data_IF_909210806116
#
_entry.id   IF_909210806116
#
_cell.length_a   1.000
_cell.length_b   1.000
_cell.length_c   1.000
_cell.angle_alpha   90.00
_cell.angle_beta   90.00
_cell.angle_gamma   90.00
#
_symmetry.space_group_name_H-M   'P 1'
#
loop_
_entity.id
_entity.type
_entity.pdbx_description
1 polymer ?
#
# COMPACT_ATOMS: atom_id res chain seq x y z
N UNK A 1 47.22 -53.39 2.99
CA UNK A 1 46.53 -53.36 4.23
C UNK A 1 46.47 -51.65 4.50
N UNK A 2 45.18 -51.75 3.95
CA UNK A 2 43.56 -51.84 4.69
C UNK A 2 42.54 -52.15 3.57
N UNK A 3 42.05 -53.30 3.98
CA UNK A 3 40.48 -53.84 3.37
C UNK A 3 39.53 -53.48 4.10
N UNK A 4 38.51 -53.51 3.30
CA UNK A 4 37.08 -53.16 2.70
C UNK A 4 35.42 -52.51 3.80
N UNK A 5 35.01 -52.02 2.91
CA UNK A 5 33.72 -51.67 3.52
C UNK A 5 32.64 -52.56 4.03
N UNK A 6 32.36 -51.61 5.00
CA UNK A 6 30.47 -51.93 5.72
C UNK A 6 29.69 -51.81 5.44
N UNK A 7 28.61 -52.09 5.61
CA UNK A 7 27.16 -51.33 4.93
C UNK A 7 26.81 -50.55 5.58
N UNK A 8 25.98 -49.93 4.21
CA UNK A 8 25.07 -48.77 4.83
C UNK A 8 23.85 -49.29 5.30
N UNK A 9 23.44 -49.24 6.23
CA UNK A 9 21.88 -49.67 6.67
C UNK A 9 21.08 -48.96 5.56
N UNK A 10 19.83 -49.69 4.79
CA UNK A 10 18.84 -48.84 4.44
C UNK A 10 17.57 -48.42 5.73
N UNK A 11 17.37 -46.96 6.03
CA UNK A 11 16.29 -46.21 6.38
C UNK A 11 15.46 -46.27 5.19
N UNK A 12 14.20 -46.93 5.76
CA UNK A 12 13.34 -46.54 5.32
C UNK A 12 12.16 -45.45 5.92
N UNK A 13 11.75 -44.87 5.05
CA UNK A 13 10.94 -43.81 5.32
C UNK A 13 9.95 -43.82 5.88
N UNK A 14 9.43 -43.90 7.27
CA UNK A 14 8.22 -43.38 7.98
C UNK A 14 7.46 -42.33 7.19
N UNK A 15 6.44 -42.96 6.86
CA UNK A 15 5.35 -42.13 6.57
C UNK A 15 4.20 -41.14 7.56
N UNK A 16 4.26 -40.20 8.69
CA UNK A 16 3.53 -39.99 9.54
C UNK A 16 1.98 -39.77 8.76
N UNK A 17 0.90 -40.54 8.88
CA UNK A 17 -0.58 -41.32 8.96
C UNK A 17 -1.25 -39.45 9.80
N UNK A 18 -0.93 -38.65 9.52
CA UNK A 18 -1.83 -37.97 10.14
C UNK A 18 -3.45 -38.59 10.50
N UNK A 19 -4.79 -38.55 11.52
CA UNK A 19 -5.67 -38.73 12.15
C UNK A 19 -6.49 -38.35 11.19
N UNK A 20 -7.34 -38.37 10.69
CA UNK A 20 -8.76 -37.61 10.33
C UNK A 20 -9.58 -37.04 11.22
N UNK A 21 -9.30 -35.63 11.78
CA UNK A 21 -9.99 -34.96 12.88
C UNK A 21 -11.51 -34.82 11.99
N UNK A 22 -12.54 -34.91 13.04
CA UNK A 22 -14.17 -34.92 12.53
C UNK A 22 -14.55 -33.85 12.56
N UNK A 23 -15.67 -33.34 11.68
CA UNK A 23 -16.68 -32.36 10.75
C UNK A 23 -17.28 -31.99 12.68
N UNK A 24 -16.93 -31.09 12.85
CA UNK A 24 -17.58 -30.91 14.01
C UNK A 24 -18.80 -29.57 14.07
N UNK A 25 -20.04 -30.16 13.58
CA UNK A 25 -21.27 -29.54 13.87
C UNK A 25 -21.58 -28.80 15.03
N UNK A 26 -21.42 -27.09 14.01
CA UNK A 26 -22.40 -26.45 15.21
C UNK A 26 -23.85 -26.79 15.78
N UNK A 27 -23.49 -26.46 16.93
CA UNK A 27 -25.11 -26.96 18.00
C UNK A 27 -26.26 -25.79 17.27
N UNK A 28 -27.39 -26.58 16.98
CA UNK A 28 -28.77 -25.71 16.74
C UNK A 28 -29.01 -24.34 18.41
N UNK A 29 -29.53 -23.69 17.79
CA UNK A 29 -29.94 -22.67 19.13
C UNK A 29 -31.55 -23.25 19.43
N UNK A 30 -31.50 -23.45 20.89
CA UNK A 30 -32.56 -24.11 21.75
C UNK A 30 -33.56 -23.13 21.76
N UNK A 31 -35.08 -23.36 21.25
CA UNK A 31 -35.65 -22.41 21.77
C UNK A 31 -36.33 -22.81 23.06
N UNK A 32 -36.44 -22.15 23.74
CA UNK A 32 -37.01 -22.50 25.42
C UNK A 32 -38.67 -22.08 25.22
N UNK A 33 -39.71 -22.38 25.60
CA UNK A 33 -40.83 -22.86 26.14
C UNK A 33 -40.97 -22.35 27.44
N UNK A 34 -41.87 -21.94 28.16
CA UNK A 34 -42.73 -21.80 28.94
C UNK A 34 -43.97 -21.23 28.86
N UNK A 35 -45.12 -21.56 29.56
CA UNK A 35 -46.25 -20.98 29.28
C UNK A 35 -47.00 -20.97 30.47
N UNK A 36 -47.72 -19.83 30.34
CA UNK A 36 -49.02 -19.55 31.46
C UNK A 36 -49.31 -18.41 30.75
N UNK A 37 -51.06 -18.28 30.20
CA UNK A 37 -51.77 -19.38 30.15
C UNK A 37 -53.56 -18.92 29.45
N UNK A 38 -54.64 -19.39 29.69
CA UNK A 38 -55.67 -19.21 28.37
C UNK A 38 -56.22 -17.68 28.56
N UNK A 39 -56.88 -17.49 27.36
CA UNK A 39 -57.89 -17.06 26.44
C UNK A 39 -59.03 -16.70 26.84
N UNK A 40 -59.74 -16.41 26.17
CA UNK A 40 -60.41 -15.46 25.39
C UNK A 40 -61.37 -14.09 25.05
N UNK A 41 -61.42 -12.79 24.06
CA UNK A 41 -62.63 -12.41 23.93
C UNK A 41 -62.32 -11.32 22.68
N UNK A 42 -63.17 -11.39 21.27
CA UNK A 42 -63.60 -10.66 20.58
C UNK A 42 -62.90 -9.09 19.77
N UNK A 43 -63.00 -9.17 19.03
CA UNK A 43 -62.62 -7.78 18.22
C UNK A 43 -63.99 -6.99 18.36
N UNK A 44 -63.93 -5.74 17.04
CA UNK A 44 -62.76 -4.26 17.17
C UNK A 44 -63.54 -3.34 17.11
N UNK A 45 -62.86 -2.08 18.00
CA UNK A 45 -63.73 -0.77 17.82
C UNK A 45 -62.56 0.32 17.40
N UNK A 46 -62.69 1.28 16.54
CA UNK A 46 -62.33 2.38 16.38
C UNK A 46 -62.63 3.26 17.05
N UNK A 47 -61.55 4.46 17.78
CA UNK A 47 -61.76 6.24 17.91
C UNK A 47 -60.59 6.94 18.07
N UNK A 48 -60.39 7.43 17.57
CA UNK A 48 -59.78 9.45 17.67
C UNK A 48 -59.61 9.80 18.48
N UNK A 49 -58.86 10.63 19.86
CA UNK A 49 -58.86 12.01 19.26
C UNK A 49 -57.33 12.37 19.62
N UNK A 50 -56.95 13.66 19.96
CA UNK A 50 -55.60 14.25 20.01
C UNK A 50 -55.31 15.48 21.08
N UNK A 51 -54.15 15.51 21.55
CA UNK A 51 -54.31 16.74 22.60
C UNK A 51 -54.32 16.63 23.65
N UNK A 52 -53.14 17.02 24.49
CA UNK A 52 -52.19 17.99 24.64
C UNK A 52 -51.11 17.93 25.83
N UNK A 53 -49.78 18.59 26.50
CA UNK A 53 -49.21 18.65 27.39
C UNK A 53 -49.77 18.38 29.12
N UNK A 54 -48.43 17.72 30.00
CA UNK A 54 -47.12 18.57 29.76
C UNK A 54 -46.52 17.28 31.04
N UNK A 55 -45.14 17.71 31.27
CA UNK A 55 -44.15 17.12 32.25
C UNK A 55 -43.40 15.82 31.85
N UNK A 56 -42.66 15.21 31.70
CA UNK A 56 -41.46 14.62 32.31
C UNK A 56 -40.31 14.78 31.70
N UNK A 57 -39.49 15.92 32.35
CA UNK A 57 -37.81 15.49 31.81
C UNK A 57 -36.92 15.01 32.77
N UNK A 58 -36.89 13.88 32.44
CA UNK A 58 -36.15 12.87 33.60
C UNK A 58 -35.27 12.02 32.81
N UNK A 59 -34.85 11.83 31.79
CA UNK A 59 -35.03 10.54 30.90
C UNK A 59 -33.39 11.22 30.25
N UNK A 60 -32.78 11.75 30.26
CA UNK A 60 -31.29 11.99 29.28
C UNK A 60 -30.11 11.74 29.71
N UNK A 61 -30.03 11.92 31.57
CA UNK A 61 -28.47 11.03 31.83
C UNK A 61 -28.30 9.93 32.26
N UNK A 62 -28.44 9.00 31.19
CA UNK A 62 -28.29 7.56 32.12
C UNK A 62 -27.55 6.66 30.88
N UNK A 63 -26.69 6.74 30.17
CA UNK A 63 -26.01 5.77 29.00
C UNK A 63 -24.33 6.63 29.33
N UNK A 64 -23.57 6.60 30.19
CA UNK A 64 -22.53 6.74 29.51
C UNK A 64 -21.72 5.66 30.88
N UNK A 65 -22.19 4.80 31.05
CA UNK A 65 -21.64 3.40 31.67
C UNK A 65 -22.08 1.98 31.17
N UNK A 66 -21.33 1.89 29.48
CA UNK A 66 -21.71 0.56 28.86
C UNK A 66 -20.46 -0.31 29.15
N UNK A 67 -19.76 -0.28 30.08
CA UNK A 67 -18.51 -1.66 30.56
C UNK A 67 -18.81 -2.64 30.30
N UNK A 68 -18.02 -3.06 29.32
CA UNK A 68 -18.20 -4.80 29.03
C UNK A 68 -18.80 -5.82 30.23
N UNK A 69 -19.67 -6.48 30.43
CA UNK A 69 -19.82 -6.77 31.56
C UNK A 69 -19.05 -8.50 31.47
N UNK A 70 -18.29 -9.03 30.60
CA UNK A 70 -17.50 -9.63 30.69
C UNK A 70 -16.13 -9.71 30.49
N UNK A 71 -15.35 -10.66 31.29
CA UNK A 71 -13.84 -10.41 30.64
C UNK A 71 -13.49 -10.92 29.28
N UNK A 72 -14.25 -11.97 28.51
CA UNK A 72 -14.31 -12.25 27.38
C UNK A 72 -14.43 -11.36 26.29
N UNK A 73 -15.63 -10.62 26.76
CA UNK A 73 -15.61 -9.35 25.47
C UNK A 73 -14.88 -8.06 25.70
N UNK A 74 -14.44 -8.24 27.11
CA UNK A 74 -12.78 -7.16 27.13
C UNK A 74 -11.72 -7.74 26.35
N UNK A 75 -11.47 -8.99 26.64
CA UNK A 75 -10.31 -9.82 25.92
C UNK A 75 -10.42 -9.11 24.31
N UNK A 76 -11.92 -9.90 23.71
CA UNK A 76 -12.15 -9.38 22.21
C UNK A 76 -12.52 -8.00 21.97
N UNK A 77 -12.63 -7.31 22.75
CA UNK A 77 -12.05 -5.79 22.53
C UNK A 77 -10.58 -5.45 22.41
N UNK A 78 -10.25 -5.86 23.30
CA UNK A 78 -8.42 -6.10 23.74
C UNK A 78 -7.91 -6.26 21.90
N UNK A 79 -8.53 -7.68 21.86
CA UNK A 79 -7.76 -8.15 20.23
C UNK A 79 -8.26 -7.70 19.11
N UNK A 80 -9.53 -6.98 19.00
CA UNK A 80 -9.59 -5.90 17.94
C UNK A 80 -9.34 -4.89 17.86
N UNK A 81 -8.75 -4.41 19.22
CA UNK A 81 -7.96 -3.07 19.21
C UNK A 81 -6.96 -3.23 18.91
N UNK A 82 -6.30 -4.27 19.57
CA UNK A 82 -4.92 -4.62 19.02
C UNK A 82 -4.62 -5.09 17.70
N UNK A 83 -5.15 -5.59 16.94
CA UNK A 83 -5.54 -5.60 15.44
C UNK A 83 -5.63 -4.43 14.67
N UNK A 84 -6.30 -3.56 15.15
CA UNK A 84 -6.65 -2.36 14.61
C UNK A 84 -5.80 -1.12 14.73
N UNK A 85 -4.63 -1.29 16.28
CA UNK A 85 -3.21 -0.72 16.70
C UNK A 85 -2.02 -1.49 16.12
N UNK A 86 -1.77 -2.38 15.36
CA UNK A 86 -0.74 -3.22 15.35
C UNK A 86 -0.02 -2.09 13.94
N UNK A 87 0.89 -1.28 14.65
CA UNK A 87 1.63 -0.46 13.90
C UNK A 87 2.06 -0.97 12.35
N UNK A 88 2.16 -2.40 11.78
CA UNK A 88 2.59 -2.65 10.90
C UNK A 88 1.22 -2.97 9.92
N UNK A 89 -0.07 -2.89 10.01
CA UNK A 89 -1.12 -3.07 9.16
C UNK A 89 -1.11 -1.79 8.19
N UNK A 90 -1.13 -1.94 6.92
CA UNK A 90 -1.09 -1.03 5.79
C UNK A 90 -2.61 -0.94 5.51
N UNK A 91 -3.42 0.20 5.80
CA UNK A 91 -4.14 0.72 4.74
C UNK A 91 -5.82 0.39 4.91
N UNK A 92 -6.02 0.24 5.92
CA UNK A 92 -7.58 -0.21 6.15
C UNK A 92 -8.77 0.48 5.34
N UNK A 93 -8.54 1.17 5.09
CA UNK A 93 -9.86 2.13 3.82
C UNK A 93 -9.51 1.11 2.58
N UNK A 94 -8.65 0.88 2.08
CA UNK A 94 -8.37 0.57 0.72
C UNK A 94 -8.30 -1.06 0.98
N UNK A 95 -7.69 -1.44 1.75
CA UNK A 95 -7.78 -2.76 2.10
C UNK A 95 -9.29 -3.52 1.86
N UNK A 96 -10.49 -2.86 2.75
CA UNK A 96 -11.64 -3.09 2.85
C UNK A 96 -11.78 -2.69 1.25
N UNK A 97 -12.02 -1.60 0.83
CA UNK A 97 -12.67 -1.34 -0.63
C UNK A 97 -12.36 -2.47 -1.47
N UNK A 98 -11.15 -2.76 -1.82
CA UNK A 98 -10.66 -3.60 -2.02
C UNK A 98 -11.13 -5.31 -2.24
N UNK A 99 -11.02 -5.98 -0.85
CA UNK A 99 -11.95 -6.71 -0.20
C UNK A 99 -13.45 -6.82 -0.82
N UNK A 100 -14.30 -5.32 -0.58
CA UNK A 100 -15.50 -6.08 -0.77
C UNK A 100 -15.81 -6.00 -2.52
N UNK A 101 -14.83 -5.44 -3.23
CA UNK A 101 -15.17 -5.39 -4.82
C UNK A 101 -14.50 -6.85 -5.02
N UNK A 102 -13.44 -7.93 -4.53
CA UNK A 102 -13.90 -9.20 -4.69
C UNK A 102 -14.65 -9.91 -4.14
N UNK A 103 -15.28 -9.61 -3.20
CA UNK A 103 -16.55 -10.40 -2.81
C UNK A 103 -17.62 -10.15 -3.53
N UNK A 104 -18.10 -8.88 -4.53
CA UNK A 104 -19.22 -8.97 -5.14
C UNK A 104 -18.90 -9.31 -7.00
N UNK A 105 -17.75 -9.21 -7.32
CA UNK A 105 -16.91 -9.88 -8.73
C UNK A 105 -16.36 -11.04 -8.60
N UNK A 106 -16.64 -12.65 -8.04
CA UNK A 106 -16.01 -14.12 -7.87
C UNK A 106 -15.56 -14.36 -8.92
N UNK A 107 -14.10 -15.32 -8.80
CA UNK A 107 -13.72 -15.70 -10.13
C UNK A 107 -14.68 -16.18 -10.85
N UNK A 108 -14.73 -16.52 -12.22
CA UNK A 108 -15.26 -17.37 -12.82
C UNK A 108 -14.68 -18.86 -12.91
N UNK A 109 -15.11 -20.05 -13.50
CA UNK A 109 -14.44 -21.27 -13.73
C UNK A 109 -13.21 -21.06 -14.19
N UNK A 110 -11.96 -22.08 -13.19
CA UNK A 110 -10.74 -22.32 -13.75
C UNK A 110 -10.68 -22.68 -15.37
N UNK A 111 -10.02 -21.08 -16.31
CA UNK A 111 -9.27 -21.18 -16.90
C UNK A 111 -8.02 -21.36 -17.12
N UNK A 112 -7.29 -21.47 -18.33
CA UNK A 112 -6.31 -21.88 -18.18
C UNK A 112 -5.61 -19.99 -18.63
N UNK A 113 -6.36 -18.95 -18.86
CA UNK A 113 -6.05 -17.21 -18.54
C UNK A 113 -7.08 -17.27 -17.25
N UNK A 114 -7.04 -17.57 -16.27
CA UNK A 114 -7.67 -17.12 -14.61
C UNK A 114 -6.88 -17.90 -13.42
N UNK A 115 -5.43 -18.28 -13.76
CA UNK A 115 -4.50 -19.09 -13.00
C UNK A 115 -4.25 -17.82 -11.91
N UNK A 116 -3.82 -16.34 -12.30
CA UNK A 116 -3.31 -15.71 -11.43
C UNK A 116 -4.63 -14.95 -10.50
N UNK A 117 -5.89 -15.08 -10.89
CA UNK A 117 -6.69 -14.39 -10.52
C UNK A 117 -7.16 -15.33 -9.48
N UNK A 118 -7.41 -16.64 -9.99
CA UNK A 118 -7.91 -17.70 -8.28
C UNK A 118 -6.81 -17.66 -7.25
N UNK A 119 -5.11 -17.57 -7.76
CA UNK A 119 -4.38 -17.07 -6.79
C UNK A 119 -4.22 -16.16 -5.58
N UNK A 120 -4.63 -14.72 -6.49
CA UNK A 120 -5.25 -13.65 -5.73
C UNK A 120 -5.94 -13.95 -4.73
N UNK A 121 -7.22 -14.53 -5.06
CA UNK A 121 -8.45 -14.69 -4.35
C UNK A 121 -8.15 -15.53 -3.05
N UNK A 122 -7.47 -16.20 -3.30
CA UNK A 122 -6.79 -17.62 -2.84
C UNK A 122 -6.22 -16.59 -1.51
N UNK A 123 -5.19 -16.02 -1.96
CA UNK A 123 -4.39 -15.37 -1.07
C UNK A 123 -4.79 -14.06 -0.22
N UNK A 124 -6.18 -13.61 -1.03
CA UNK A 124 -6.76 -12.54 -0.01
C UNK A 124 -7.41 -13.19 1.29
N UNK A 125 -7.94 -14.63 0.63
CA UNK A 125 -9.13 -15.78 1.65
C UNK A 125 -8.18 -16.10 3.11
N UNK A 126 -6.63 -16.19 3.02
CA UNK A 126 -5.59 -16.49 3.86
C UNK A 126 -5.02 -15.13 4.32
N UNK A 127 -6.00 -14.51 4.09
CA UNK A 127 -5.66 -13.03 5.35
C UNK A 127 -4.14 -11.83 4.90
N UNK A 128 -3.72 -12.22 2.92
CA UNK A 128 -2.88 -10.81 2.99
C UNK A 128 -3.79 -9.73 2.44
N UNK A 129 -3.09 -8.69 2.18
CA UNK A 129 -3.79 -7.61 2.02
C UNK A 129 -3.93 -7.25 0.14
N UNK A 130 -4.94 -7.45 -0.24
CA UNK A 130 -5.07 -7.03 -1.54
C UNK A 130 -4.10 -5.86 -1.74
N UNK A 131 -3.99 -4.91 -0.81
CA UNK A 131 -3.75 -3.94 -1.40
C UNK A 131 -1.93 -4.16 -2.38
N UNK A 132 -1.46 -4.82 -1.04
CA UNK A 132 0.44 -5.15 -1.34
C UNK A 132 0.23 -6.13 -2.88
N UNK A 133 -1.34 -7.10 -2.73
CA UNK A 133 -1.15 -7.51 -4.38
C UNK A 133 -1.01 -6.50 -5.41
N UNK A 134 -2.30 -5.88 -5.46
CA UNK A 134 -2.43 -4.80 -6.28
C UNK A 134 -0.81 -4.05 -6.51
N UNK A 135 -0.56 -3.77 -5.57
CA UNK A 135 0.89 -2.64 -5.80
C UNK A 135 1.95 -3.29 -6.22
N UNK A 136 2.20 -4.50 -5.63
CA UNK A 136 3.05 -5.59 -6.58
C UNK A 136 2.58 -5.78 -8.30
N UNK A 137 1.37 -6.36 -8.55
CA UNK A 137 0.97 -6.43 -9.64
C UNK A 137 1.03 -5.02 -10.87
N UNK A 138 0.65 -3.64 -10.23
CA UNK A 138 0.91 -2.67 -10.90
C UNK A 138 2.60 -1.76 -10.67
N UNK A 139 3.47 -2.58 -10.35
CA UNK A 139 4.78 -1.88 -9.99
C UNK A 139 5.52 -2.33 -11.31
N UNK A 140 5.11 -3.39 -12.38
CA UNK A 140 5.86 -3.47 -14.18
C UNK A 140 5.17 -2.19 -14.51
N UNK A 141 3.59 -2.08 -14.33
CA UNK A 141 3.38 -0.66 -14.93
C UNK A 141 3.73 0.26 -14.80
N UNK A 142 3.92 0.87 -13.29
CA UNK A 142 4.88 2.28 -13.39
C UNK A 142 6.09 2.14 -14.34
N UNK A 143 7.04 0.97 -13.94
CA UNK A 143 8.06 0.99 -14.44
C UNK A 143 8.38 0.81 -16.40
N UNK A 144 7.65 0.70 -16.86
CA UNK A 144 6.54 0.69 -18.09
C UNK A 144 6.74 2.15 -18.76
N UNK A 145 5.41 3.12 -17.49
CA UNK A 145 4.93 4.15 -17.62
C UNK A 145 6.36 5.48 -17.79
N UNK A 146 7.22 4.87 -16.98
CA UNK A 146 8.56 5.81 -16.93
C UNK A 146 9.78 5.33 -17.71
N UNK A 147 9.93 4.63 -18.81
CA UNK A 147 10.31 3.93 -19.65
C UNK A 147 9.95 4.62 -21.15
N UNK A 148 8.38 4.61 -20.95
CA UNK A 148 8.09 5.37 -22.04
C UNK A 148 7.65 6.57 -22.12
N UNK A 149 7.46 7.03 -20.78
CA UNK A 149 8.07 8.86 -20.60
C UNK A 149 9.55 9.09 -21.04
N UNK A 150 10.53 8.20 -20.77
CA UNK A 150 11.81 8.51 -21.36
C UNK A 150 11.75 8.40 -22.94
N UNK A 151 11.22 7.76 -23.74
CA UNK A 151 10.85 7.03 -25.27
C UNK A 151 10.19 8.36 -26.12
N UNK A 152 8.90 8.40 -25.96
CA UNK A 152 8.26 9.33 -26.05
C UNK A 152 8.28 10.67 -25.76
N UNK A 153 8.00 11.15 -24.22
CA UNK A 153 8.43 12.59 -24.57
C UNK A 153 9.57 12.83 -24.76
N UNK A 154 11.09 11.97 -23.29
CA UNK A 154 11.96 12.41 -23.54
C UNK A 154 12.41 13.21 -22.36
N UNK A 155 11.36 12.82 -21.36
CA UNK A 155 11.66 13.33 -19.53
C UNK A 155 12.79 12.03 -19.47
N UNK A 156 13.91 12.48 -18.68
CA UNK A 156 15.17 12.26 -17.89
C UNK A 156 15.17 12.65 -16.66
N UNK A 157 14.45 11.29 -16.08
CA UNK A 157 14.81 11.26 -14.79
C UNK A 157 16.16 10.99 -14.73
N UNK A 158 16.38 10.54 -13.33
CA UNK A 158 17.17 9.68 -12.16
C UNK A 158 17.37 7.95 -12.54
N UNK A 159 17.13 7.75 -13.81
CA UNK A 159 17.09 6.37 -13.94
C UNK A 159 15.61 6.12 -14.18
N UNK A 160 15.20 4.27 -14.13
CA UNK A 160 13.93 4.03 -13.69
C UNK A 160 13.66 3.91 -12.00
N UNK A 161 15.00 3.52 -11.54
CA UNK A 161 14.17 2.85 -10.51
C UNK A 161 14.03 4.48 -9.60
N UNK A 162 14.96 5.13 -9.56
CA UNK A 162 14.82 6.28 -8.26
C UNK A 162 13.14 6.59 -8.51
N UNK A 163 12.33 7.25 -9.78
CA UNK A 163 11.32 7.72 -9.82
C UNK A 163 10.11 6.44 -9.25
N UNK A 164 10.30 5.58 -9.49
CA UNK A 164 9.72 4.23 -9.34
C UNK A 164 9.49 3.87 -8.15
N UNK A 165 10.43 3.62 -7.27
CA UNK A 165 10.74 3.74 -5.93
C UNK A 165 10.33 4.92 -4.83
N UNK A 166 9.90 5.94 -5.92
CA UNK A 166 9.98 7.60 -4.80
C UNK A 166 8.01 6.87 -5.00
N UNK A 167 7.33 6.79 -6.39
CA UNK A 167 6.40 7.00 -6.56
C UNK A 167 5.07 5.19 -5.40
N UNK A 168 6.19 4.42 -5.22
CA UNK A 168 5.54 3.87 -4.42
C UNK A 168 5.60 4.06 -3.09
N UNK A 169 6.12 5.07 -2.36
CA UNK A 169 6.75 5.48 -1.17
C UNK A 169 5.46 7.04 -1.33
N UNK A 170 5.46 7.46 -2.36
CA UNK A 170 4.04 8.45 -2.59
C UNK A 170 2.66 8.07 -2.29
N UNK A 171 2.39 6.80 -3.06
CA UNK A 171 1.82 6.37 -3.12
C UNK A 171 1.24 6.16 -1.66
N UNK A 172 2.28 5.13 -1.05
CA UNK A 172 1.94 4.65 0.21
C UNK A 172 1.75 5.54 1.35
N UNK A 173 2.08 6.98 1.32
CA UNK A 173 1.98 7.36 2.39
C UNK A 173 1.03 8.93 1.59
N UNK A 174 0.75 8.77 0.83
CA UNK A 174 0.09 10.14 -0.05
C UNK A 174 0.66 10.70 -0.64
N UNK A 175 0.51 11.45 -1.86
CA UNK A 175 1.38 12.31 -2.72
C UNK A 175 1.85 13.50 -1.83
N UNK A 176 1.01 14.46 -1.07
CA UNK A 176 1.24 15.01 -0.52
C UNK A 176 2.39 15.22 0.67
N UNK A 177 1.96 14.51 1.97
CA UNK A 177 2.52 14.15 2.81
C UNK A 177 3.59 12.75 2.27
N UNK A 178 3.86 12.30 1.24
CA UNK A 178 5.35 12.23 0.87
C UNK A 178 6.30 12.96 0.02
N UNK A 179 5.95 13.58 -0.66
CA UNK A 179 6.46 14.92 -1.17
C UNK A 179 7.05 16.03 0.30
N UNK A 180 6.07 16.32 0.94
CA UNK A 180 6.61 17.10 2.04
C UNK A 180 7.95 15.66 2.82
N UNK A 181 7.60 15.16 3.14
CA UNK A 181 8.91 14.26 4.01
C UNK A 181 9.68 13.87 2.60
N UNK A 182 9.96 13.95 1.77
CA UNK A 182 11.00 13.86 0.75
C UNK A 182 11.34 15.26 0.44
N UNK A 183 11.23 16.11 0.26
CA UNK A 183 11.69 17.35 0.03
C UNK A 183 12.31 17.55 1.40
N UNK A 184 11.72 17.80 2.73
CA UNK A 184 12.76 17.70 3.85
C UNK A 184 13.70 17.07 4.00
N UNK A 185 13.60 15.86 3.58
CA UNK A 185 14.99 14.92 3.49
C UNK A 185 15.89 15.57 2.45
N UNK A 186 15.58 15.62 1.14
CA UNK A 186 16.21 16.43 0.24
C UNK A 186 16.96 17.41 0.81
N UNK A 187 16.78 18.58 1.18
CA UNK A 187 17.19 19.74 1.93
C UNK A 187 17.69 19.31 2.80
N UNK A 188 17.56 18.35 3.71
CA UNK A 188 18.84 17.91 4.98
C UNK A 188 19.94 17.52 4.02
N UNK A 189 19.61 16.43 3.29
CA UNK A 189 20.90 15.87 2.42
C UNK A 189 21.53 16.80 2.28
N UNK A 190 21.01 17.94 1.32
CA UNK A 190 22.03 18.96 0.31
C UNK A 190 22.61 19.37 1.24
N UNK A 191 22.16 19.91 2.41
CA UNK A 191 22.72 20.68 3.52
C UNK A 191 23.90 20.21 4.33
N UNK A 192 23.72 18.73 4.53
CA UNK A 192 24.69 18.14 5.10
C UNK A 192 25.62 17.83 4.25
N UNK A 193 25.78 17.60 3.07
CA UNK A 193 26.58 16.78 1.70
C UNK A 193 27.48 18.40 1.88
N UNK A 194 26.76 19.71 1.93
CA UNK A 194 27.48 20.74 1.86
C UNK A 194 28.38 20.63 2.70
N UNK A 195 28.22 20.98 4.55
CA UNK A 195 28.96 20.58 5.43
C UNK A 195 30.12 19.32 5.22
N UNK A 196 29.62 18.39 5.10
CA UNK A 196 30.63 17.12 5.10
C UNK A 196 31.61 17.27 4.30
N UNK A 197 31.52 17.92 2.61
CA UNK A 197 32.09 18.24 1.39
C UNK A 197 33.83 19.30 2.30
N UNK A 198 33.11 20.12 3.42
CA UNK A 198 34.76 20.58 4.03
C UNK A 198 35.83 19.58 4.60
N UNK A 199 35.19 18.54 5.14
CA UNK A 199 35.69 17.42 6.17
C UNK A 199 36.59 16.79 5.43
N UNK A 200 36.78 16.49 4.20
CA UNK A 200 37.78 15.38 3.77
C UNK A 200 37.15 13.71 4.02
N UNK A 201 36.41 13.41 4.25
CA UNK A 201 36.09 11.95 5.24
C UNK A 201 36.21 11.36 3.57
N UNK A 202 36.39 9.95 3.73
CA UNK A 202 36.69 8.87 2.91
C UNK A 202 34.88 8.30 2.61
N UNK A 203 34.62 7.85 1.60
CA UNK A 203 33.23 7.74 1.36
C UNK A 203 32.15 6.68 2.16
N UNK A 204 32.59 5.65 2.66
CA UNK A 204 31.97 5.31 3.69
C UNK A 204 31.87 5.99 4.78
N UNK A 205 32.31 6.66 5.51
CA UNK A 205 32.22 7.35 6.23
C UNK A 205 31.18 8.84 6.11
N UNK A 206 31.59 9.21 5.24
CA UNK A 206 31.00 10.16 4.53
C UNK A 206 28.95 10.18 4.36
N UNK A 207 29.15 8.48 3.46
CA UNK A 207 27.05 8.16 3.47
C UNK A 207 26.77 8.01 4.96
N UNK A 208 27.43 7.43 5.71
CA UNK A 208 27.08 6.72 7.01
C UNK A 208 26.74 8.09 7.71
N UNK A 209 27.44 9.09 8.04
CA UNK A 209 27.10 10.41 8.36
C UNK A 209 26.14 11.13 7.76
N UNK A 210 25.53 10.84 6.25
CA UNK A 210 24.75 12.07 5.60
C UNK A 210 23.21 10.91 6.09
N UNK A 211 23.53 9.59 6.21
CA UNK A 211 22.35 8.87 6.38
C UNK A 211 21.80 9.35 8.33
N UNK A 212 22.44 9.28 8.92
CA UNK A 212 22.93 9.47 9.93
C UNK A 212 22.18 11.27 10.50
N UNK A 213 22.47 11.80 9.76
CA UNK A 213 21.77 13.03 9.76
C UNK A 213 20.37 13.04 8.95
N UNK A 214 20.10 12.70 8.16
CA UNK A 214 18.70 12.47 7.50
C UNK A 214 17.82 11.98 8.47
N UNK A 215 18.20 10.65 8.78
CA UNK A 215 17.34 10.02 10.38
C UNK A 215 16.90 10.76 11.10
N UNK A 216 18.03 11.76 11.95
CA UNK A 216 17.66 13.15 12.61
C UNK A 216 16.97 14.13 12.42
N UNK A 217 17.04 14.24 11.05
CA UNK A 217 15.91 14.88 10.29
C UNK A 217 15.05 14.97 10.06
N UNK A 218 14.73 13.92 9.96
CA UNK A 218 13.44 12.88 10.07
C UNK A 218 12.84 12.43 11.67
N UNK A 219 13.11 12.39 12.03
CA UNK A 219 12.80 12.08 13.78
C UNK A 219 12.36 13.52 14.37
N UNK A 220 13.52 15.06 13.91
CA UNK A 220 13.14 15.67 14.46
C UNK A 220 11.47 16.31 13.52
N UNK A 221 11.58 16.00 12.23
CA UNK A 221 10.20 16.28 11.72
C UNK A 221 9.20 15.94 12.55
N UNK A 222 9.30 14.55 12.79
CA UNK A 222 8.13 13.73 13.33
C UNK A 222 7.83 14.33 14.83
N UNK A 223 8.84 14.89 15.48
CA UNK A 223 8.62 15.38 17.01
C UNK A 223 7.67 16.64 16.87
N UNK A 224 8.04 17.29 15.84
CA UNK A 224 7.51 18.75 15.60
C UNK A 224 6.25 18.59 15.13
N UNK A 225 6.08 17.66 14.09
CA UNK A 225 4.78 17.27 13.47
C UNK A 225 3.60 17.61 14.27
N UNK A 226 3.25 17.39 15.62
CA UNK A 226 1.74 17.42 16.20
C UNK A 226 1.87 19.12 16.94
N UNK A 227 2.86 19.77 16.86
CA UNK A 227 2.74 21.39 17.44
C UNK A 227 2.29 22.03 16.09
N UNK A 228 2.67 21.76 14.89
CA UNK A 228 2.01 22.04 13.73
C UNK A 228 0.68 21.53 12.75
N UNK A 229 0.15 20.73 14.09
CA UNK A 229 -1.20 20.15 13.75
C UNK A 229 -1.07 19.31 11.89
N UNK A 230 0.06 18.77 11.43
CA UNK A 230 -0.11 18.28 10.21
C UNK A 230 -0.35 17.31 10.42
N UNK A 231 -1.23 16.13 10.50
CA UNK A 231 -1.97 14.87 10.52
C UNK A 231 -1.68 14.06 9.53
N UNK A 232 -1.33 14.41 8.45
CA UNK A 232 -1.00 13.52 7.09
C UNK A 232 0.90 13.43 7.57
N UNK A 233 1.29 13.89 8.95
CA UNK A 233 2.62 13.34 8.80
C UNK A 233 2.90 12.28 10.11
N UNK A 234 1.74 12.56 10.94
CA UNK A 234 1.45 11.76 12.52
C UNK A 234 0.87 10.10 11.99
N UNK A 235 0.47 9.72 11.09
CA UNK A 235 0.06 8.70 10.54
C UNK A 235 0.85 7.89 9.36
N UNK A 236 1.87 8.20 8.99
CA UNK A 236 3.18 8.25 7.87
C UNK A 236 3.75 6.25 8.59
N UNK A 237 3.28 5.47 8.00
CA UNK A 237 4.32 4.37 8.42
C UNK A 237 5.63 4.29 7.83
N UNK A 238 5.96 3.67 9.40
CA UNK A 238 7.99 3.78 8.70
C UNK A 238 8.60 2.95 7.29
N UNK A 239 7.74 2.47 6.47
CA UNK A 239 8.14 1.41 5.44
C UNK A 239 8.35 2.51 4.84
N UNK A 240 7.78 3.62 4.14
CA UNK A 240 7.63 4.35 2.95
C UNK A 240 9.00 5.81 3.98
N UNK A 241 8.90 5.90 5.30
CA UNK A 241 10.10 6.94 5.48
C UNK A 241 11.42 6.30 4.90
N UNK A 242 11.74 4.93 5.36
CA UNK A 242 12.86 3.85 5.30
C UNK A 242 12.99 4.23 3.86
N UNK A 243 12.27 3.91 2.73
CA UNK A 243 12.50 4.22 1.67
C UNK A 243 12.52 5.29 1.19
N UNK A 244 12.35 6.63 1.38
CA UNK A 244 12.51 8.00 0.82
C UNK A 244 14.03 8.61 1.76
N UNK A 245 14.31 7.86 3.10
CA UNK A 245 15.80 7.91 3.14
C UNK A 245 17.09 7.18 2.15
N UNK A 246 16.87 6.06 2.00
CA UNK A 246 17.58 5.33 1.03
C UNK A 246 17.55 6.04 -0.23
N UNK A 247 16.22 6.32 -0.73
CA UNK A 247 16.04 7.36 -2.19
C UNK A 247 16.83 8.41 -2.19
N UNK A 248 16.82 9.16 -1.26
CA UNK A 248 17.65 10.78 -0.71
C UNK A 248 19.29 10.28 -1.01
N UNK A 249 20.06 9.38 -0.29
CA UNK A 249 21.08 8.48 -0.66
C UNK A 249 21.77 8.21 -2.11
N UNK A 250 20.63 7.32 -2.91
CA UNK A 250 20.80 6.87 -4.31
C UNK A 250 21.13 8.48 -5.11
N UNK A 251 19.66 9.14 -4.62
CA UNK A 251 20.07 10.59 -5.18
C UNK A 251 20.79 11.99 -5.04
N UNK A 252 21.69 11.80 -4.00
CA UNK A 252 22.54 12.41 -3.60
C UNK A 252 23.58 12.14 -4.51
N UNK A 253 24.20 11.14 -4.64
CA UNK A 253 25.15 10.14 -5.13
C UNK A 253 25.02 10.58 -6.60
N UNK A 254 23.69 10.38 -7.39
CA UNK A 254 23.33 10.22 -8.69
C UNK A 254 23.20 11.96 -9.06
N UNK A 255 23.20 12.99 -8.61
CA UNK A 255 22.89 14.48 -8.26
C UNK A 255 24.88 14.82 -8.47
N UNK A 256 25.64 14.20 -7.47
CA UNK A 256 27.04 14.37 -7.44
C UNK A 256 27.90 13.67 -8.52
N UNK A 257 27.32 12.86 -9.39
CA UNK A 257 27.64 12.64 -10.56
C UNK A 257 27.52 13.83 -12.52
N UNK A 258 26.22 14.67 -11.81
CA UNK A 258 26.26 15.38 -12.83
C UNK A 258 26.20 16.90 -12.62
N UNK A 259 26.41 18.09 -13.39
CA UNK A 259 26.44 19.34 -13.43
C UNK A 259 25.41 19.62 -12.54
N UNK A 260 25.51 21.17 -12.16
CA UNK A 260 24.70 21.35 -11.04
C UNK A 260 23.05 21.52 -11.21
N UNK A 261 23.43 22.79 -12.60
CA UNK A 261 21.86 22.94 -13.39
C UNK A 261 21.45 21.81 -14.22
N UNK A 262 21.86 20.94 -14.46
CA UNK A 262 21.49 19.50 -15.11
C UNK A 262 21.05 19.44 -14.06
N UNK A 263 21.39 18.82 -12.73
CA UNK A 263 20.76 17.79 -11.89
C UNK A 263 19.48 18.49 -10.94
N UNK A 264 19.26 20.01 -11.20
CA UNK A 264 18.23 20.62 -10.59
C UNK A 264 17.29 20.07 -11.94
N UNK A 265 17.16 19.99 -13.20
CA UNK A 265 16.45 19.55 -14.11
C UNK A 265 16.14 17.84 -13.88
N UNK A 266 17.23 17.14 -13.73
CA UNK A 266 16.62 15.93 -13.40
C UNK A 266 16.14 15.59 -12.10
N UNK A 267 16.44 16.70 -11.20
CA UNK A 267 15.87 16.27 -9.76
C UNK A 267 14.08 16.83 -10.52
N UNK A 268 13.58 18.38 -10.59
CA UNK A 268 12.22 18.42 -11.08
C UNK A 268 11.55 17.37 -11.89
N UNK A 269 11.94 16.62 -13.21
CA UNK A 269 11.57 15.75 -13.53
C UNK A 269 11.76 14.17 -13.37
N UNK A 270 12.62 14.10 -12.18
CA UNK A 270 12.27 12.77 -11.56
C UNK A 270 10.63 12.85 -10.29
N UNK A 271 11.05 14.27 -10.07
CA UNK A 271 9.69 14.24 -8.73
C UNK A 271 8.49 14.38 -10.04
N UNK A 272 8.28 14.73 -10.93
CA UNK A 272 7.27 14.70 -11.85
C UNK A 272 6.77 13.21 -12.48
N UNK A 273 8.09 12.64 -12.86
CA UNK A 273 7.73 11.14 -13.12
C UNK A 273 7.01 10.34 -12.10
N UNK A 274 7.48 10.53 -10.54
CA UNK A 274 7.24 9.86 -9.44
C UNK A 274 5.50 10.35 -9.27
N UNK A 275 5.47 11.62 -9.09
CA UNK A 275 3.81 12.22 -9.16
C UNK A 275 2.64 11.62 -9.94
N UNK A 276 3.18 11.51 -11.30
CA UNK A 276 2.06 10.99 -12.34
C UNK A 276 1.83 9.49 -11.83
N UNK A 277 3.36 9.08 -11.66
CA UNK A 277 3.05 6.92 -11.25
C UNK A 277 2.57 7.31 -9.78
N UNK A 278 2.60 7.75 -9.19
CA UNK A 278 1.59 7.59 -7.89
C UNK A 278 0.13 7.79 -8.08
N UNK A 279 0.16 8.64 -8.38
CA UNK A 279 -1.37 9.25 -9.15
C UNK A 279 -1.92 7.92 -9.64
N UNK A 280 -1.23 7.39 -10.75
CA UNK A 280 -1.16 5.89 -11.39
C UNK A 280 -1.44 4.88 -10.23
N UNK A 281 -0.94 4.90 -9.58
CA UNK A 281 -0.88 3.83 -8.36
C UNK A 281 -2.32 4.03 -7.80
N UNK A 282 -2.61 4.79 -7.74
CA UNK A 282 -3.46 5.39 -7.12
C UNK A 282 -5.09 5.50 -7.54
N UNK A 283 -5.37 5.14 -9.16
CA UNK A 283 -6.14 5.38 -10.00
C UNK A 283 -7.57 4.07 -9.58
N UNK A 284 -8.26 4.47 -8.92
CA UNK A 284 -9.77 2.94 -8.54
C UNK A 284 -9.64 1.97 -9.91
N UNK A 285 -9.87 2.92 -11.17
CA UNK A 285 -10.10 1.97 -12.12
C UNK A 285 -8.96 0.87 -12.30
N UNK A 286 -7.41 1.74 -12.34
CA UNK A 286 -6.76 0.71 -12.78
C UNK A 286 -6.23 -0.41 -11.78
N UNK A 287 -6.46 -0.39 -10.59
CA UNK A 287 -6.78 -1.01 -9.28
C UNK A 287 -7.94 -2.22 -9.64
N UNK A 288 -9.23 -2.06 -9.78
CA UNK A 288 -10.17 -2.81 -10.25
C UNK A 288 -9.48 -3.89 -11.43
N UNK A 289 -8.91 -3.04 -12.38
CA UNK A 289 -8.77 -3.78 -13.76
C UNK A 289 -8.24 -5.37 -12.95
N UNK A 290 -6.63 -4.80 -12.65
CA UNK A 290 -5.67 -5.38 -11.44
C UNK A 290 -6.20 -5.95 -10.77
N UNK A 291 -7.53 -6.20 -10.13
CA UNK A 291 -7.88 -7.06 -9.26
C UNK A 291 -8.53 -8.03 -9.80
N UNK A 292 -9.82 -7.93 -11.07
CA UNK A 292 -10.49 -8.33 -11.95
C UNK A 292 -9.95 -9.15 -12.78
N UNK A 293 -8.80 -9.01 -13.36
CA UNK A 293 -8.32 -9.26 -14.80
C UNK A 293 -6.81 -9.31 -14.69
N UNK A 294 -5.62 -9.65 -13.46
CA UNK A 294 -4.54 -9.71 -13.12
C UNK A 294 -3.69 -9.82 -14.46
N UNK A 295 -4.09 -11.55 -15.13
CA UNK A 295 -3.50 -12.13 -16.41
C UNK A 295 -3.50 -10.68 -17.74
N UNK A 296 -4.69 -9.92 -18.00
CA UNK A 296 -5.01 -8.93 -18.85
C UNK A 296 -3.84 -7.82 -18.24
N UNK A 297 -3.69 -7.12 -17.42
CA UNK A 297 -2.72 -6.36 -16.53
C UNK A 297 -1.00 -7.00 -16.61
N UNK A 298 -0.60 -7.71 -16.56
CA UNK A 298 0.53 -8.74 -16.56
C UNK A 298 0.71 -8.92 -17.89
N UNK A 299 -0.29 -9.25 -18.91
CA UNK A 299 -0.32 -9.38 -20.46
C UNK A 299 0.46 -8.14 -21.05
N UNK A 300 -0.28 -6.95 -20.99
CA UNK A 300 -0.89 -5.58 -21.34
C UNK A 300 0.41 -4.97 -20.71
N UNK A 301 0.95 -5.07 -19.73
CA UNK A 301 2.56 -4.53 -18.98
C UNK A 301 3.51 -5.09 -20.41
N UNK A 302 3.64 -6.51 -20.12
CA UNK A 302 4.53 -6.91 -21.31
C UNK A 302 4.58 -6.53 -23.05
N UNK A 303 3.43 -6.84 -23.13
CA UNK A 303 3.55 -5.77 -24.62
C UNK A 303 3.90 -4.62 -24.73
N UNK A 304 3.01 -3.77 -23.63
CA UNK A 304 3.50 -2.24 -23.66
C UNK A 304 5.19 -1.95 -23.97
N UNK A 305 6.02 -2.48 -22.61
CA UNK A 305 6.83 -2.55 -22.41
C UNK A 305 7.72 -2.94 -23.89
N UNK A 306 7.34 -3.83 -24.62
CA UNK A 306 8.05 -4.26 -25.97
C UNK A 306 7.66 -3.16 -27.24
N UNK A 307 6.48 -2.97 -27.14
CA UNK A 307 6.28 -1.86 -27.83
C UNK A 307 6.79 -0.34 -27.91
N UNK A 308 7.12 -0.08 -26.83
CA UNK A 308 7.94 1.26 -26.08
C UNK A 308 9.18 0.46 -26.40
N UNK A 309 10.28 -0.23 -26.28
CA UNK A 309 11.43 -0.45 -26.68
C UNK A 309 11.33 -0.79 -28.13
N UNK A 310 10.72 -0.70 -28.76
CA UNK A 310 10.63 -0.88 -30.35
C UNK A 310 10.50 0.20 -30.96
N UNK A 311 9.96 1.77 -30.03
CA UNK A 311 9.51 3.01 -30.29
C UNK A 311 11.00 4.13 -30.82
N UNK A 312 11.09 3.70 -31.69
CA UNK A 312 12.21 4.12 -32.59
C UNK A 312 12.36 5.53 -33.28
N UNK A 313 10.70 6.53 -33.07
CA UNK A 313 10.91 7.88 -33.24
C UNK A 313 11.37 8.98 -32.97
N UNK A 314 11.18 9.75 -33.15
CA UNK A 314 11.82 10.97 -32.80
C UNK A 314 10.86 11.75 -31.52
N UNK A 315 11.40 12.11 -30.93
CA UNK A 315 10.64 12.02 -29.42
C UNK A 315 9.63 13.64 -29.53
N UNK A 316 8.52 13.82 -28.40
CA UNK A 316 8.17 14.77 -28.88
C UNK A 316 8.61 15.94 -28.16
N UNK A 317 9.79 16.47 -27.43
CA UNK A 317 10.56 17.05 -26.93
C UNK A 317 11.35 17.71 -28.12
N UNK A 318 11.65 16.48 -28.99
CA UNK A 318 12.32 16.80 -30.65
C UNK A 318 11.76 17.39 -31.54
N UNK A 319 10.40 17.05 -31.49
CA UNK A 319 9.20 17.53 -32.32
C UNK A 319 9.35 18.89 -32.39
N UNK A 320 8.57 19.24 -30.86
CA UNK A 320 8.53 20.79 -30.51
C UNK A 320 9.56 21.36 -30.77
N UNK A 321 11.01 20.98 -30.65
CA UNK A 321 12.49 21.56 -30.94
C UNK A 321 12.65 21.70 -32.49
N UNK A 322 12.20 21.08 -33.12
CA UNK A 322 12.52 21.23 -34.86
C UNK A 322 11.48 21.80 -35.14
N UNK A 323 10.01 21.94 -34.79
CA UNK A 323 8.84 22.63 -35.29
C UNK A 323 9.17 23.69 -36.39
N UNK A 324 10.03 24.64 -35.98
CA UNK A 324 10.18 25.81 -36.65
C UNK A 324 11.25 25.50 -37.86
N UNK A 325 11.79 24.35 -38.03
CA UNK A 325 12.81 23.69 -39.34
C UNK A 325 11.31 23.28 -40.20
N UNK A 326 11.00 22.43 -39.75
CA UNK A 326 9.71 21.68 -40.60
C UNK A 326 8.81 22.84 -41.25
N UNK A 327 8.69 23.69 -40.82
CA UNK A 327 7.59 24.77 -40.88
C UNK A 327 7.68 25.75 -41.87
N UNK A 328 8.95 25.72 -42.08
CA UNK A 328 9.53 26.02 -43.45
C UNK A 328 9.72 25.86 -44.67
N UNK A 329 9.87 24.56 -45.08
CA UNK A 329 9.34 23.23 -46.42
C UNK A 329 8.20 23.53 -46.91
#
# INVERSE_FOLDING_TARGET
MVAPAGPVASVKPVVPTRPVAAVHRLPAVAVAQAQTELSPESQPAVSTTAGEVDEATAAAEATSSANPASPSAEVEQKIQQKKDQDITETDGEQKNRLTLYLEQHPPGPLSWNNLIQHAIVSAVAQGVPANTIVLVLLFPLVASLIAASRHVIGLRGFGIYIPAVLSVALASTGVLGGLAIFVAIVVTALLTSRIIKRIKLSYLPRTALLIWTISMGVLGLMLISPLVNLVTLMSVNIFPILILILLAENFLDAQTRTKQSEAVALTAETIVLAIISAILLQWDVIRRIAITEPELVVTATAVFNILVGKFAGLRVTELLRFRSIIEEE
#
